data_IF_285253211590
#
_entry.id   IF_285253211590
#
_cell.length_a   1.000
_cell.length_b   1.000
_cell.length_c   1.000
_cell.angle_alpha   90.00
_cell.angle_beta   90.00
_cell.angle_gamma   90.00
#
_symmetry.space_group_name_H-M   'P 1'
#
loop_
_entity.id
_entity.type
_entity.pdbx_description
1 polymer ?
#
# COMPACT_ATOMS: atom_id res chain seq x y z
N UNK A 1 0.92 13.44 3.00
CA UNK A 1 -0.22 13.01 3.00
C UNK A 1 -0.99 13.85 1.58
N UNK A 2 -2.19 12.98 0.70
CA UNK A 2 -2.32 13.14 -0.71
C UNK A 2 -1.87 12.38 -1.37
N UNK A 3 -0.56 11.60 -1.33
CA UNK A 3 0.00 10.90 -2.29
C UNK A 3 -0.87 9.56 -2.39
N UNK A 4 -0.83 9.19 -3.93
CA UNK A 4 -1.60 8.21 -3.99
C UNK A 4 -0.62 6.71 -4.09
N UNK A 5 -1.06 5.52 -3.86
CA UNK A 5 -0.58 4.44 -3.36
C UNK A 5 -1.07 3.04 -3.70
N UNK A 6 -0.41 1.94 -3.59
CA UNK A 6 -1.09 0.95 -4.43
C UNK A 6 -1.39 -0.07 -3.36
N UNK A 7 -2.15 -0.89 -2.84
CA UNK A 7 -2.91 -1.52 -1.78
C UNK A 7 -2.95 -2.68 -2.14
N UNK A 8 -2.90 -3.88 -0.87
CA UNK A 8 -4.13 -5.20 -1.50
C UNK A 8 -5.20 -4.89 -0.43
N UNK A 9 -6.25 -4.99 -1.06
CA UNK A 9 -7.40 -4.69 -0.17
C UNK A 9 -8.65 -5.78 0.60
N UNK A 10 -7.66 -7.12 -0.08
CA UNK A 10 -8.62 -8.62 0.06
C UNK A 10 -7.96 -9.37 1.40
N UNK A 11 -7.29 -8.61 1.68
CA UNK A 11 -6.66 -9.75 3.17
C UNK A 11 -6.98 -9.60 4.19
N UNK A 12 -7.43 -10.59 4.98
CA UNK A 12 -7.81 -10.81 6.13
C UNK A 12 -6.95 -9.17 7.06
N UNK A 13 -7.58 -8.77 8.39
CA UNK A 13 -6.81 -7.77 8.93
C UNK A 13 -6.00 -8.33 9.56
N UNK A 14 -4.43 -7.66 9.70
CA UNK A 14 -3.71 -7.94 10.39
C UNK A 14 -3.26 -6.91 11.84
N UNK A 15 -3.03 -7.69 12.79
CA UNK A 15 -2.89 -6.92 14.18
C UNK A 15 -1.71 -6.76 14.38
N UNK A 16 -1.20 -5.03 14.78
CA UNK A 16 0.18 -4.49 14.82
C UNK A 16 0.30 -4.04 16.06
N UNK A 17 0.83 -4.15 17.00
CA UNK A 17 0.75 -3.62 18.69
C UNK A 17 -0.40 -3.02 18.92
N UNK A 18 -1.79 -4.10 18.80
CA UNK A 18 -2.94 -3.35 19.27
C UNK A 18 -3.91 -2.96 17.88
N UNK A 19 -3.07 -2.37 17.26
CA UNK A 19 -3.65 -1.60 15.76
C UNK A 19 -4.12 -2.76 14.70
N UNK A 20 -5.68 -2.55 14.49
CA UNK A 20 -5.90 -3.42 12.92
C UNK A 20 -5.81 -2.34 11.63
N UNK A 21 -4.64 -3.45 10.82
CA UNK A 21 -4.71 -3.03 9.51
C UNK A 21 -4.94 -3.96 8.30
N UNK A 22 -6.47 -3.02 7.70
CA UNK A 22 -7.14 -3.69 6.65
C UNK A 22 -6.72 -4.18 5.49
N UNK A 23 -5.68 -3.42 5.22
CA UNK A 23 -5.40 -3.31 3.97
C UNK A 23 -3.72 -3.37 3.72
N UNK A 24 -2.80 -3.94 3.16
CA UNK A 24 -1.40 -4.11 2.94
C UNK A 24 -0.66 -3.20 1.57
N UNK A 25 -0.17 -1.94 1.81
CA UNK A 25 0.30 -0.74 1.17
C UNK A 25 1.63 -1.54 0.72
N UNK A 26 1.74 -1.40 -0.57
CA UNK A 26 2.81 -1.97 -1.80
C UNK A 26 4.01 -1.07 -1.52
N UNK A 27 5.23 -1.76 -1.72
CA UNK A 27 6.57 -1.03 -1.84
C UNK A 27 7.47 -2.01 -2.28
N UNK A 28 8.81 -1.44 -2.97
CA UNK A 28 9.72 -2.12 -3.01
C UNK A 28 10.93 -1.68 -1.86
N UNK A 29 11.56 -3.07 -1.60
CA UNK A 29 12.61 -3.04 -0.88
C UNK A 29 13.78 -2.94 -1.55
N UNK A 30 14.39 -2.15 -1.66
CA UNK A 30 15.62 -2.26 -2.37
C UNK A 30 17.13 -2.81 -1.49
N UNK A 31 16.63 -2.15 -0.35
CA UNK A 31 17.82 -2.76 0.94
C UNK A 31 17.12 -3.10 1.92
N UNK A 32 17.43 -3.75 3.11
CA UNK A 32 17.22 -4.13 4.57
C UNK A 32 17.25 -2.94 4.83
N UNK A 33 15.43 -2.87 5.72
CA UNK A 33 14.97 -1.82 6.54
C UNK A 33 14.88 -0.62 5.21
N UNK A 34 14.57 -0.39 4.21
CA UNK A 34 14.19 0.22 3.36
C UNK A 34 12.67 -0.04 2.62
N UNK A 35 12.23 0.77 2.49
CA UNK A 35 10.88 0.63 1.83
C UNK A 35 10.51 1.95 0.57
N UNK A 36 10.31 1.30 -0.70
CA UNK A 36 9.66 2.84 -1.56
C UNK A 36 8.54 1.79 -2.20
N UNK A 37 7.37 3.31 -1.56
CA UNK A 37 6.09 2.80 -2.10
C UNK A 37 5.92 3.07 -3.83
N UNK A 38 4.81 1.80 -3.75
CA UNK A 38 4.55 2.05 -5.17
C UNK A 38 3.34 3.33 -5.50
N UNK A 39 3.58 3.91 -6.76
CA UNK A 39 2.49 5.15 -7.09
C UNK A 39 2.62 4.37 -8.40
N UNK A 40 0.97 5.11 -9.25
CA UNK A 40 0.96 5.00 -10.52
C UNK A 40 1.50 6.31 -10.65
N UNK A 41 1.92 6.36 -11.97
CA UNK A 41 2.55 7.28 -12.80
C UNK A 41 2.49 8.46 -13.06
N UNK A 42 0.61 8.54 -13.20
CA UNK A 42 -0.58 9.43 -13.51
C UNK A 42 -1.01 9.28 -12.33
N UNK A 43 -1.87 10.81 -11.77
CA UNK A 43 -3.22 10.52 -11.19
C UNK A 43 -4.91 9.91 -11.92
N UNK A 44 -4.95 8.79 -10.73
CA UNK A 44 -5.96 8.20 -11.34
C UNK A 44 -7.17 8.23 -9.71
N UNK A 45 -8.49 7.58 -10.49
CA UNK A 45 -9.37 7.83 -9.68
C UNK A 45 -9.23 6.86 -8.08
N UNK A 46 -9.17 7.24 -6.75
CA UNK A 46 -8.68 6.11 -5.86
C UNK A 46 -9.82 4.39 -5.95
N UNK A 47 -9.10 3.94 -6.08
CA UNK A 47 -9.81 2.19 -6.13
C UNK A 47 -10.17 1.82 -7.19
N UNK A 48 -9.24 2.48 -8.20
CA UNK A 48 -9.42 1.73 -9.57
C UNK A 48 -8.01 0.79 -9.59
N UNK A 49 -8.80 -0.18 -9.52
CA UNK A 49 -7.88 -1.94 -9.66
C UNK A 49 -6.51 -2.20 -10.40
N UNK A 50 -5.60 -2.51 -9.90
CA UNK A 50 -4.62 -2.75 -10.70
C UNK A 50 -4.68 -4.39 -11.12
N UNK A 51 -4.35 -4.37 -12.36
CA UNK A 51 -4.56 -5.21 -13.64
C UNK A 51 -3.02 -6.30 -13.68
#
# INVERSE_FOLDING_TARGET
MGKQVVAVVNFPPRRIAGFKSEVLVIGGVPTEGDVVLLKPDERVENGTPIA
#
